data_IF_499375975444
#
_entry.id   IF_499375975444
#
_cell.length_a   1.000
_cell.length_b   1.000
_cell.length_c   1.000
_cell.angle_alpha   90.00
_cell.angle_beta   90.00
_cell.angle_gamma   90.00
#
_symmetry.space_group_name_H-M   'P 1'
#
loop_
_entity.id
_entity.type
_entity.pdbx_description
1 polymer ?
#
# COMPACT_ATOMS: atom_id res chain seq x y z
N UNK A 1 -19.27 16.96 3.24
CA UNK A 1 -18.82 15.63 3.80
C UNK A 1 -18.02 15.24 2.54
N UNK A 2 -16.38 15.03 2.73
CA UNK A 2 -15.36 14.93 1.95
C UNK A 2 -15.82 14.12 1.07
N UNK A 3 -15.96 13.86 -0.32
CA UNK A 3 -16.05 12.47 -1.13
C UNK A 3 -14.76 11.63 -1.35
N UNK A 4 -15.42 10.26 -0.69
CA UNK A 4 -14.53 8.86 -1.13
C UNK A 4 -13.22 9.37 -2.02
N UNK A 5 -13.93 10.09 -3.08
CA UNK A 5 -13.25 10.40 -4.29
C UNK A 5 -11.79 11.23 -3.58
N UNK A 6 -12.06 12.45 -3.09
CA UNK A 6 -11.16 13.14 -2.22
C UNK A 6 -10.12 12.11 -1.56
N UNK A 7 -10.84 11.58 -0.68
CA UNK A 7 -9.66 10.83 0.13
C UNK A 7 -8.60 9.38 -0.51
N UNK A 8 -9.39 9.17 -1.71
CA UNK A 8 -8.47 8.26 -2.18
C UNK A 8 -7.41 8.91 -3.63
N UNK A 9 -8.14 10.27 -3.50
CA UNK A 9 -6.61 11.65 -4.50
C UNK A 9 -5.73 11.78 -3.09
N UNK A 10 -5.77 12.04 -2.08
CA UNK A 10 -5.25 12.43 -0.81
C UNK A 10 -4.36 10.77 -1.06
N UNK A 11 -4.34 9.79 -0.55
CA UNK A 11 -4.23 8.37 -0.38
C UNK A 11 -2.62 8.23 -1.61
N UNK A 12 -3.17 8.38 -3.28
CA UNK A 12 -2.53 8.54 -4.16
C UNK A 12 -1.11 9.57 -3.65
N UNK A 13 -1.67 10.97 -4.15
CA UNK A 13 -0.81 11.54 -3.59
C UNK A 13 0.69 11.47 -2.78
N UNK A 14 -0.01 11.28 -1.65
CA UNK A 14 0.83 10.69 -0.42
C UNK A 14 1.70 9.46 -0.67
N UNK A 15 1.08 8.87 -1.38
CA UNK A 15 2.00 7.66 -1.79
C UNK A 15 2.57 7.78 -3.04
N UNK A 16 2.79 8.68 -4.24
CA UNK A 16 3.96 9.36 -4.71
C UNK A 16 4.50 10.33 -4.32
N UNK A 17 3.94 10.69 -3.48
CA UNK A 17 5.39 11.75 -2.48
C UNK A 17 6.05 11.36 -1.70
N UNK A 18 5.77 10.18 -0.98
CA UNK A 18 7.01 9.43 0.22
C UNK A 18 7.25 7.72 -0.12
N UNK A 19 5.89 7.76 -1.80
CA UNK A 19 6.47 5.97 -2.07
C UNK A 19 5.80 5.43 -0.71
N UNK A 20 6.50 3.71 -1.01
CA UNK A 20 5.68 2.57 -0.27
C UNK A 20 5.66 2.97 1.09
N UNK A 21 4.59 2.96 2.02
CA UNK A 21 4.34 3.05 2.98
C UNK A 21 3.55 2.60 4.09
N UNK A 22 3.36 2.38 5.36
CA UNK A 22 3.07 1.53 6.24
C UNK A 22 1.12 2.18 6.30
N UNK A 23 -0.03 1.60 6.54
CA UNK A 23 -0.80 1.85 6.52
C UNK A 23 -1.08 2.71 8.10
N UNK A 24 -0.17 2.49 8.79
CA UNK A 24 -0.58 3.55 10.08
C UNK A 24 0.36 5.68 9.21
N UNK A 25 1.36 5.03 8.53
CA UNK A 25 2.30 5.89 8.22
C UNK A 25 1.00 7.13 7.29
N UNK A 26 0.38 6.23 6.55
CA UNK A 26 -0.46 6.20 5.79
C UNK A 26 -1.85 7.21 6.19
N UNK A 27 -2.43 7.22 7.43
CA UNK A 27 -3.37 7.32 8.41
C UNK A 27 -2.85 8.44 9.37
N UNK A 28 -1.14 8.65 9.64
CA UNK A 28 -1.13 9.68 10.23
C UNK A 28 -1.00 10.73 9.31
N UNK A 29 -0.21 10.47 8.45
CA UNK A 29 0.36 11.71 7.19
C UNK A 29 -1.35 12.12 6.57
N UNK A 30 -2.41 11.36 6.62
CA UNK A 30 -3.74 11.18 6.58
C UNK A 30 -4.93 12.35 7.58
N UNK A 31 -4.30 12.62 8.50
CA UNK A 31 -4.60 12.88 10.00
C UNK A 31 -6.23 14.03 9.85
N UNK A 32 -6.34 14.20 9.05
CA UNK A 32 -7.56 14.68 8.27
C UNK A 32 -8.89 14.02 8.27
N UNK A 33 -8.93 12.56 7.85
CA UNK A 33 -9.66 11.63 7.64
C UNK A 33 -9.55 10.23 8.69
N UNK A 34 -10.52 9.77 8.89
CA UNK A 34 -10.83 8.69 9.66
C UNK A 34 -10.08 7.54 9.29
N UNK A 35 -9.21 6.55 10.43
CA UNK A 35 -8.47 5.44 9.85
C UNK A 35 -9.75 4.48 9.16
N UNK A 36 -11.06 4.55 9.29
CA UNK A 36 -12.13 3.73 8.33
C UNK A 36 -12.25 4.28 7.16
N UNK A 37 -12.17 5.89 7.14
CA UNK A 37 -12.28 6.30 5.74
C UNK A 37 -10.84 6.03 4.84
N UNK A 38 -9.61 6.34 5.47
CA UNK A 38 -8.78 5.83 4.77
C UNK A 38 -8.82 4.40 4.35
N UNK A 39 -9.15 3.44 5.27
CA UNK A 39 -8.63 2.24 4.94
C UNK A 39 -10.05 1.69 3.69
N UNK A 40 -11.65 2.21 3.74
CA UNK A 40 -12.17 2.24 2.80
C UNK A 40 -11.74 2.81 1.52
N UNK A 41 -10.70 4.00 1.38
CA UNK A 41 -10.28 4.39 0.16
C UNK A 41 -9.20 3.33 -0.41
N UNK A 42 -7.99 3.01 0.35
CA UNK A 42 -7.31 1.85 0.36
C UNK A 42 -7.80 0.76 -0.41
N UNK A 43 -8.71 -0.16 0.39
CA UNK A 43 -9.11 -0.55 0.34
C UNK A 43 -10.16 -1.05 -1.75
N UNK A 44 -10.65 0.33 -2.01
CA UNK A 44 -10.97 0.53 -3.02
C UNK A 44 -10.39 0.57 -4.14
N UNK A 45 -9.31 1.33 -3.85
CA UNK A 45 -8.06 1.99 -4.94
C UNK A 45 -7.66 0.24 -5.04
N UNK A 46 -7.32 -0.35 -4.08
CA UNK A 46 -6.97 -1.81 -4.02
C UNK A 46 -7.49 -3.19 -4.87
N UNK A 47 -8.89 -2.73 -4.49
CA UNK A 47 -10.09 -3.76 -5.56
C UNK A 47 -9.45 -2.99 -6.95
N UNK A 48 -9.90 -1.40 -7.31
CA UNK A 48 -9.53 -1.18 -8.85
C UNK A 48 -8.14 -1.30 -9.14
N UNK A 49 -7.40 -2.06 -8.42
CA UNK A 49 -6.03 -2.58 -8.90
C UNK A 49 -4.48 -1.11 -8.78
N UNK A 50 -4.94 -0.42 -8.42
CA UNK A 50 -4.39 0.82 -8.58
C UNK A 50 -3.33 0.99 -7.80
N UNK A 51 -3.98 0.27 -6.30
CA UNK A 51 -2.82 -0.11 -4.81
C UNK A 51 -2.69 -1.66 -5.22
N UNK A 52 -1.52 -1.84 -4.76
CA UNK A 52 -0.98 -3.32 -4.12
C UNK A 52 -0.55 -3.37 -2.54
N UNK A 53 -1.48 -4.13 -1.35
CA UNK A 53 -0.98 -4.46 -0.07
C UNK A 53 -0.18 -5.17 -0.76
N UNK A 54 1.28 -5.03 -0.02
CA UNK A 54 2.37 -6.00 0.05
C UNK A 54 2.64 -6.18 1.67
N UNK A 55 3.12 -7.89 2.52
CA UNK A 55 3.59 -7.98 3.56
C UNK A 55 4.60 -7.91 3.40
N UNK A 56 5.36 -6.95 3.76
CA UNK A 56 7.15 -7.41 3.46
C UNK A 56 7.39 -7.76 4.65
N UNK A 57 7.04 -8.24 5.76
CA UNK A 57 7.39 -9.57 6.96
C UNK A 57 6.19 -9.91 8.19
N UNK A 58 7.28 -9.98 9.35
CA UNK A 58 6.16 -10.53 9.74
C UNK A 58 4.76 -9.16 11.06
N UNK A 59 5.01 -8.30 10.93
CA UNK A 59 4.65 -7.33 11.67
C UNK A 59 3.97 -5.90 10.83
N UNK A 60 3.83 -5.94 9.21
CA UNK A 60 3.49 -4.89 8.91
C UNK A 60 2.47 -4.98 7.29
N UNK A 61 1.96 -4.03 7.16
CA UNK A 61 1.18 -4.16 5.74
C UNK A 61 2.05 -2.78 5.16
N UNK A 62 2.64 -3.04 3.81
CA UNK A 62 3.35 -1.93 3.27
C UNK A 62 2.04 -1.54 2.01
N UNK A 63 1.39 -0.22 1.84
CA UNK A 63 0.58 0.29 0.87
C UNK A 63 1.79 0.45 -0.31
N UNK A 64 1.56 0.05 -1.78
CA UNK A 64 2.29 0.51 -2.88
C UNK A 64 1.66 0.57 -3.88
N UNK A 65 1.44 2.01 -4.47
CA UNK A 65 1.00 2.27 -5.96
C UNK A 65 1.71 0.94 -6.62
N UNK A 66 0.72 0.36 -7.99
CA UNK A 66 0.82 -0.77 -8.81
C UNK A 66 1.32 0.53 -9.81
N UNK A 67 2.94 0.44 -9.59
CA UNK A 67 3.30 0.97 -11.08
C UNK A 67 3.38 0.00 -11.88
N UNK A 68 2.70 0.13 -12.87
CA UNK A 68 2.74 0.14 -14.63
C UNK A 68 4.47 -0.76 -14.80
N UNK A 69 4.90 -1.77 -14.09
CA UNK A 69 6.24 -1.71 -14.60
C UNK A 69 6.34 -3.63 -14.72
N UNK A 70 6.45 -3.82 -15.47
CA UNK A 70 6.22 -4.87 -16.00
C UNK A 70 7.35 -5.90 -15.56
N UNK A 71 7.07 -6.88 -14.68
CA UNK A 71 8.33 -8.16 -14.34
C UNK A 71 7.71 -8.87 -13.51
N UNK A 72 7.40 -10.04 -13.99
CA UNK A 72 6.88 -11.09 -12.69
C UNK A 72 7.45 -11.07 -11.16
N UNK A 73 6.69 -11.81 -10.91
CA UNK A 73 6.66 -12.41 -9.43
C UNK A 73 8.05 -13.07 -9.02
N UNK A 74 8.96 -12.53 -8.79
CA UNK A 74 10.16 -13.02 -8.43
C UNK A 74 10.84 -13.28 -6.92
N UNK A 75 9.42 -13.93 -6.25
CA UNK A 75 9.45 -14.15 -4.84
C UNK A 75 11.66 -14.46 -4.79
N UNK A 76 11.78 -13.99 -3.67
CA UNK A 76 13.57 -13.96 -3.08
C UNK A 76 13.06 -15.37 -2.07
N UNK A 77 14.16 -16.45 -1.87
CA UNK A 77 14.75 -16.91 -0.83
C UNK A 77 13.87 -18.32 -0.21
N UNK A 78 14.14 -19.32 -0.12
CA UNK A 78 14.23 -20.33 0.01
C UNK A 78 15.40 -20.23 -0.22
N UNK A 79 16.83 -20.47 0.49
CA UNK A 79 18.25 -20.49 0.54
C UNK A 79 17.88 -21.51 2.17
N UNK A 80 18.11 -22.81 1.05
CA UNK A 80 18.35 -23.82 1.96
C UNK A 80 19.94 -24.68 1.31
N UNK A 81 21.23 -24.34 2.90
CA UNK A 81 22.32 -24.70 2.14
C UNK A 81 22.67 -26.11 2.22
N UNK A 82 22.94 -26.91 0.95
CA UNK A 82 23.79 -27.82 0.62
C UNK A 82 24.58 -28.08 1.64
N UNK A 83 25.24 -29.22 2.61
CA UNK A 83 26.17 -30.22 3.12
C UNK A 83 25.81 -31.44 3.06
N UNK A 84 27.30 -31.77 2.25
CA UNK A 84 26.92 -33.48 2.09
C UNK A 84 28.38 -33.78 3.65
#
# INVERSE_FOLDING_TARGET
>A
MAEVADIERAVLRELVRIGPCAFDDLALALREYSWNQVFAAVDRLSRQGRLALRHPGRFGFAVEMRGQEGRPAAQPASKTPSLT
#
